data_IF_602941749136
#
_entry.id   IF_602941749136
#
_cell.length_a   1.000
_cell.length_b   1.000
_cell.length_c   1.000
_cell.angle_alpha   90.00
_cell.angle_beta   90.00
_cell.angle_gamma   90.00
#
_symmetry.space_group_name_H-M   'P 1'
#
loop_
_entity.id
_entity.type
_entity.pdbx_description
1 polymer ?
#
# COMPACT_ATOMS: atom_id res chain seq x y z
N UNK A 1 0.26 -14.78 11.15
CA UNK A 1 0.77 -15.14 10.20
C UNK A 1 0.01 -15.06 9.10
N UNK A 2 1.12 -15.61 7.95
CA UNK A 2 0.31 -16.18 6.59
C UNK A 2 -0.23 -17.11 6.90
N UNK A 3 -1.57 -17.54 5.60
CA UNK A 3 -2.04 -18.77 5.75
C UNK A 3 -1.47 -20.07 5.68
N UNK A 4 -0.47 -20.36 5.16
CA UNK A 4 0.67 -20.88 5.56
C UNK A 4 1.72 -20.97 6.53
N UNK A 5 1.26 -20.06 7.87
CA UNK A 5 1.98 -19.85 9.14
C UNK A 5 3.42 -18.68 9.10
N UNK A 6 3.96 -18.77 8.39
CA UNK A 6 4.85 -17.96 7.66
C UNK A 6 4.80 -16.57 8.31
N UNK A 7 6.15 -16.50 9.22
CA UNK A 7 6.16 -14.95 9.40
C UNK A 7 6.52 -13.87 8.28
N UNK A 8 6.70 -12.94 8.87
CA UNK A 8 6.49 -11.87 7.45
C UNK A 8 7.90 -10.78 7.31
N UNK A 9 8.56 -11.25 6.87
CA UNK A 9 10.28 -10.61 6.91
C UNK A 9 10.31 -9.01 5.98
N UNK A 10 9.26 -9.33 4.74
CA UNK A 10 9.18 -7.73 4.24
C UNK A 10 7.62 -7.41 4.06
N UNK A 11 7.59 -5.95 3.37
CA UNK A 11 6.39 -5.11 3.44
C UNK A 11 6.53 -4.27 2.51
N UNK A 12 5.58 -4.24 1.67
CA UNK A 12 5.42 -2.78 0.93
C UNK A 12 5.57 -1.57 1.70
N UNK A 13 5.72 -0.75 1.42
CA UNK A 13 5.56 0.89 1.84
C UNK A 13 4.32 1.21 0.89
N UNK A 14 4.07 2.29 1.48
CA UNK A 14 2.63 2.63 0.82
C UNK A 14 3.10 4.43 0.82
N UNK A 15 2.16 4.81 -0.15
CA UNK A 15 1.90 6.61 -0.69
C UNK A 15 0.43 6.60 -1.22
N UNK A 16 -0.19 7.54 -0.47
CA UNK A 16 -1.76 8.13 -0.40
C UNK A 16 -1.69 8.84 -0.84
N UNK A 17 -2.42 9.50 -2.74
CA UNK A 17 -2.45 10.82 -3.20
C UNK A 17 -4.08 10.74 -3.32
N UNK A 18 -4.24 12.14 -3.31
CA UNK A 18 -5.97 12.78 -3.63
C UNK A 18 -5.03 13.74 -5.20
N UNK A 19 -5.98 13.25 -6.31
CA UNK A 19 -5.85 14.73 -7.65
C UNK A 19 -7.27 15.25 -7.91
N UNK A 20 -7.06 16.58 -7.76
CA UNK A 20 -7.98 17.01 -8.00
C UNK A 20 -7.58 17.76 -8.78
N UNK A 21 -8.89 17.34 -10.45
CA UNK A 21 -8.42 18.35 -11.64
C UNK A 21 -9.86 19.20 -11.33
N UNK A 22 -9.61 20.52 -11.81
CA UNK A 22 -10.32 21.45 -11.92
C UNK A 22 -10.30 22.12 -13.40
N UNK A 23 -11.79 22.25 -14.09
CA UNK A 23 -12.03 22.06 -14.93
C UNK A 23 -13.15 23.64 -15.22
N UNK A 24 -13.70 23.72 -16.29
CA UNK A 24 -14.66 25.05 -16.42
C UNK A 24 -16.03 24.15 -17.32
N UNK A 25 -17.34 24.77 -15.92
CA UNK A 25 -18.36 24.21 -16.57
C UNK A 25 -18.99 24.72 -17.84
N UNK A 26 -19.62 24.26 -18.39
CA UNK A 26 -20.71 24.63 -19.18
C UNK A 26 -21.82 23.83 -19.89
N UNK A 27 -22.54 24.06 -20.74
CA UNK A 27 -24.19 23.34 -21.07
C UNK A 27 -23.36 22.61 -22.12
N UNK A 28 -23.47 21.37 -21.92
CA UNK A 28 -22.84 19.56 -22.69
C UNK A 28 -23.48 19.77 -24.27
N UNK A 29 -24.86 20.26 -24.38
CA UNK A 29 -25.31 20.37 -25.78
C UNK A 29 -25.28 21.45 -26.07
N UNK A 30 -24.95 22.76 -25.50
CA UNK A 30 -25.50 24.16 -26.36
C UNK A 30 -23.81 25.17 -26.83
N UNK A 31 -23.06 24.74 -25.79
CA UNK A 31 -21.46 24.94 -25.84
C UNK A 31 -20.47 24.39 -25.14
N UNK A 32 -20.42 22.87 -25.55
CA UNK A 32 -19.52 22.40 -24.91
C UNK A 32 -18.12 22.99 -24.87
N UNK A 33 -17.74 23.93 -26.22
CA UNK A 33 -16.69 24.09 -26.60
C UNK A 33 -15.84 25.27 -25.49
N UNK A 34 -16.64 26.04 -24.63
CA UNK A 34 -16.72 26.92 -23.86
C UNK A 34 -16.01 26.01 -22.14
N UNK A 35 -16.43 24.94 -21.97
CA UNK A 35 -15.89 23.89 -20.76
C UNK A 35 -14.65 23.84 -20.89
N UNK A 36 -14.18 23.08 -20.11
CA UNK A 36 -12.97 22.20 -19.72
C UNK A 36 -13.41 21.33 -19.08
N UNK A 37 -13.49 20.32 -19.20
CA UNK A 37 -13.78 18.91 -19.28
C UNK A 37 -12.89 17.99 -17.87
N UNK A 38 -13.27 18.17 -16.76
CA UNK A 38 -12.48 17.56 -15.60
C UNK A 38 -12.55 15.84 -15.73
N UNK A 39 -13.65 15.59 -16.36
CA UNK A 39 -13.48 13.98 -16.09
C UNK A 39 -12.68 13.74 -17.70
N UNK A 40 -12.51 14.29 -18.83
CA UNK A 40 -11.58 13.92 -19.86
C UNK A 40 -10.05 14.08 -19.72
N UNK A 41 -10.02 14.99 -18.64
CA UNK A 41 -8.61 15.31 -17.93
C UNK A 41 -8.03 14.34 -17.21
N UNK A 42 -9.07 13.95 -16.36
CA UNK A 42 -8.91 13.18 -15.35
C UNK A 42 -8.50 10.98 -16.01
N UNK A 43 -8.83 11.30 -17.11
CA UNK A 43 -8.68 9.87 -17.85
C UNK A 43 -7.61 9.69 -18.02
N UNK A 44 -7.07 10.97 -18.79
CA UNK A 44 -5.52 11.16 -19.08
C UNK A 44 -4.31 11.00 -18.01
N UNK A 45 -4.97 11.36 -17.06
CA UNK A 45 -4.16 11.32 -15.45
C UNK A 45 -4.06 9.92 -15.10
N UNK A 46 -5.19 9.63 -15.34
CA UNK A 46 -5.26 7.79 -14.74
C UNK A 46 -4.35 6.70 -15.86
N UNK A 47 -4.26 7.10 -17.35
CA UNK A 47 -3.81 6.28 -17.80
C UNK A 47 -1.91 6.50 -17.41
N UNK A 48 -1.37 7.74 -17.15
CA UNK A 48 -0.62 7.88 -16.71
C UNK A 48 0.23 7.55 -15.67
N UNK A 49 -0.77 7.58 -14.43
CA UNK A 49 -0.71 6.84 -13.24
C UNK A 49 -0.42 5.23 -13.22
N UNK A 50 -1.09 4.63 -14.42
CA UNK A 50 -1.20 3.48 -14.69
C UNK A 50 0.74 2.88 -14.91
N UNK A 51 0.77 3.97 -15.94
CA UNK A 51 2.41 3.49 -16.66
C UNK A 51 3.28 3.41 -15.77
N UNK A 52 2.53 4.01 -14.26
CA UNK A 52 4.11 4.24 -13.27
C UNK A 52 4.21 2.70 -12.49
N UNK A 53 3.41 2.02 -12.76
CA UNK A 53 3.36 0.31 -11.84
C UNK A 53 5.03 0.03 -12.69
N UNK A 54 5.57 -0.75 -11.57
CA UNK A 54 6.67 -1.78 -12.26
C UNK A 54 6.93 -3.37 -11.46
N UNK A 55 6.28 -4.51 -12.26
CA UNK A 55 6.38 -5.03 -11.25
C UNK A 55 7.23 -6.21 -11.14
N UNK A 56 8.35 -5.70 -12.07
CA UNK A 56 9.48 -6.25 -11.29
C UNK A 56 10.11 -5.67 -9.89
N UNK A 57 9.39 -4.32 -9.42
CA UNK A 57 10.03 -4.57 -8.30
C UNK A 57 8.82 -4.44 -7.54
N UNK A 58 7.42 -5.06 -7.73
CA UNK A 58 6.70 -4.96 -7.22
C UNK A 58 5.65 -3.68 -7.13
N UNK A 59 6.28 -2.31 -7.80
CA UNK A 59 5.50 -0.93 -7.37
C UNK A 59 4.35 -1.55 -7.99
N UNK A 60 3.04 -0.72 -7.07
CA UNK A 60 1.33 -0.68 -8.08
C UNK A 60 1.09 0.65 -7.45
N UNK A 61 0.67 1.09 -8.46
CA UNK A 61 -0.41 2.17 -8.69
C UNK A 61 -1.57 2.47 -9.03
N UNK A 62 -2.29 2.07 -7.73
CA UNK A 62 -3.82 2.17 -8.28
C UNK A 62 -4.56 3.01 -8.20
N UNK A 63 -5.41 3.67 -9.01
CA UNK A 63 -6.89 4.37 -9.02
C UNK A 63 -7.64 3.60 -7.86
N UNK A 64 -8.36 4.28 -6.84
CA UNK A 64 -9.22 4.03 -6.42
C UNK A 64 -10.03 3.93 -5.93
N UNK A 65 -10.60 5.34 -6.06
CA UNK A 65 -11.83 5.93 -6.22
C UNK A 65 -12.28 6.99 -7.07
N UNK A 66 -13.15 7.47 -7.53
CA UNK A 66 -13.55 8.12 -9.08
C UNK A 66 -14.25 8.78 -8.60
N UNK A 67 -14.64 10.13 -8.56
CA UNK A 67 -15.93 11.40 -8.55
C UNK A 67 -15.58 12.24 -9.74
N UNK A 68 -16.54 12.37 -10.53
CA UNK A 68 -17.01 13.38 -11.77
C UNK A 68 -17.86 13.70 -11.79
N UNK A 69 -18.64 15.23 -11.95
CA UNK A 69 -19.61 15.66 -12.78
C UNK A 69 -21.03 15.65 -11.61
N UNK A 70 -21.76 16.47 -11.59
CA UNK A 70 -23.18 16.37 -11.00
C UNK A 70 -24.22 16.24 -11.80
N UNK A 71 -24.53 16.47 -13.06
CA UNK A 71 -25.36 16.51 -13.73
C UNK A 71 -25.08 15.98 -15.61
N UNK A 72 -26.02 15.25 -15.49
CA UNK A 72 -26.12 14.56 -17.16
C UNK A 72 -25.95 15.80 -18.17
N UNK A 73 -25.88 17.11 -18.28
CA UNK A 73 -26.19 17.92 -19.11
C UNK A 73 -24.85 19.52 -19.27
N UNK A 74 -24.16 18.85 -18.01
CA UNK A 74 -23.23 20.11 -17.82
C UNK A 74 -21.70 18.67 -17.66
N UNK A 75 -20.78 20.36 -18.58
CA UNK A 75 -19.82 19.95 -18.93
C UNK A 75 -18.71 19.54 -17.32
N UNK A 76 -18.11 18.69 -16.89
CA UNK A 76 -17.47 18.50 -15.48
C UNK A 76 -16.50 19.70 -15.75
N UNK A 77 -16.79 20.50 -13.97
CA UNK A 77 -15.47 21.03 -13.92
C UNK A 77 -14.57 20.78 -13.14
N UNK A 78 -15.17 19.63 -12.16
CA UNK A 78 -14.11 19.04 -11.03
C UNK A 78 -13.99 17.15 -11.12
N UNK A 79 -13.17 16.74 -11.00
CA UNK A 79 -12.82 15.27 -10.63
C UNK A 79 -11.90 15.28 -10.20
N UNK A 80 -12.26 14.37 -9.15
CA UNK A 80 -11.13 13.90 -7.66
C UNK A 80 -11.21 12.63 -7.97
N UNK A 81 -9.81 12.23 -7.62
CA UNK A 81 -8.94 11.16 -8.07
C UNK A 81 -8.28 10.56 -6.58
N UNK A 82 -8.45 9.30 -5.86
CA UNK A 82 -7.81 8.81 -5.03
C UNK A 82 -6.35 7.99 -5.08
N UNK A 83 -5.22 7.63 -4.83
CA UNK A 83 -4.45 6.70 -5.00
C UNK A 83 -4.05 5.65 -4.28
N UNK A 84 -4.03 4.83 -4.52
CA UNK A 84 -3.22 3.61 -3.30
C UNK A 84 -1.69 3.34 -3.98
N UNK A 85 -0.73 3.95 -4.11
CA UNK A 85 1.01 3.12 -4.13
C UNK A 85 1.78 2.55 -3.13
N UNK A 86 2.06 1.16 -3.96
CA UNK A 86 2.92 0.36 -2.69
C UNK A 86 4.18 -0.32 -3.47
N UNK A 87 5.51 -0.36 -2.61
CA UNK A 87 6.57 -0.98 -3.35
C UNK A 87 7.26 -1.13 -2.18
N UNK A 88 8.15 -2.49 -2.60
CA UNK A 88 9.10 -3.17 -1.62
C UNK A 88 10.43 -2.07 -1.54
N UNK A 89 10.33 -1.26 -2.64
CA UNK A 89 11.51 -0.25 -2.74
C UNK A 89 11.40 1.07 -2.16
N UNK A 90 12.06 1.39 -1.22
CA UNK A 90 12.05 3.26 -1.13
C UNK A 90 11.82 4.08 -2.53
N UNK A 91 13.44 3.93 -3.39
CA UNK A 91 13.27 4.44 -4.15
C UNK A 91 12.40 4.80 -5.82
N UNK A 92 11.60 3.50 -5.47
CA UNK A 92 10.28 3.45 -6.11
C UNK A 92 8.89 4.16 -5.66
N UNK A 93 8.95 4.18 -4.49
CA UNK A 93 8.00 5.57 -3.87
C UNK A 93 8.41 6.64 -3.98
N UNK A 94 9.67 7.10 -3.98
CA UNK A 94 9.93 8.31 -4.37
C UNK A 94 9.96 8.54 -5.23
N UNK A 95 10.01 7.74 -6.54
CA UNK A 95 9.86 7.66 -8.08
C UNK A 95 8.52 7.88 -8.68
N UNK A 96 7.47 7.56 -7.57
CA UNK A 96 6.17 7.47 -7.97
C UNK A 96 5.95 9.16 -7.73
N UNK A 97 6.12 9.78 -6.01
CA UNK A 97 5.74 10.81 -5.63
C UNK A 97 6.50 11.57 -6.87
N UNK A 98 7.56 11.33 -7.31
CA UNK A 98 8.25 12.96 -8.15
C UNK A 98 7.14 12.88 -9.34
N UNK A 99 6.53 11.96 -10.33
CA UNK A 99 6.19 11.68 -11.19
C UNK A 99 4.52 11.95 -10.85
N UNK A 100 4.09 11.60 -9.95
CA UNK A 100 2.74 12.47 -9.39
C UNK A 100 2.74 13.63 -9.14
N UNK A 101 3.87 14.31 -8.60
CA UNK A 101 3.84 15.63 -8.06
C UNK A 101 3.99 16.12 -9.17
N UNK A 102 5.15 15.98 -10.58
CA UNK A 102 5.21 16.57 -11.74
C UNK A 102 4.13 16.25 -13.24
N UNK A 103 3.02 15.82 -12.74
CA UNK A 103 1.65 15.98 -13.85
C UNK A 103 1.17 17.18 -14.31
N UNK A 104 1.46 17.48 -15.16
CA UNK A 104 0.48 18.31 -15.74
C UNK A 104 -0.72 17.99 -16.61
N UNK A 105 -1.61 19.22 -16.54
CA UNK A 105 -2.91 19.48 -17.69
C UNK A 105 -2.67 19.11 -19.53
N UNK A 106 -3.37 17.85 -19.78
CA UNK A 106 -3.29 17.75 -21.15
C UNK A 106 -4.07 18.88 -21.85
N UNK A 107 -4.93 19.36 -21.25
CA UNK A 107 -6.45 20.02 -21.61
C UNK A 107 -5.72 21.30 -21.34
N UNK A 108 -5.91 22.32 -21.98
CA UNK A 108 -5.78 24.01 -22.00
C UNK A 108 -6.39 24.46 -20.99
N UNK A 109 -6.10 24.90 -19.76
CA UNK A 109 -6.50 25.75 -18.66
C UNK A 109 -7.42 25.03 -18.08
N UNK A 110 -7.19 23.64 -17.50
CA UNK A 110 -7.20 22.59 -16.80
C UNK A 110 -6.21 23.19 -15.65
N UNK A 111 -6.59 22.78 -14.32
CA UNK A 111 -5.54 22.89 -13.20
C UNK A 111 -6.02 21.39 -12.46
N UNK A 112 -4.40 20.89 -11.95
CA UNK A 112 -4.31 19.66 -11.51
C UNK A 112 -4.22 20.06 -9.91
N UNK A 113 -4.53 19.66 -9.14
CA UNK A 113 -4.06 19.65 -7.61
C UNK A 113 -3.99 18.40 -6.80
N UNK A 114 -2.47 18.12 -6.04
CA UNK A 114 -2.57 16.95 -5.40
C UNK A 114 -1.64 17.05 -3.84
N UNK A 115 -2.84 16.07 -3.54
CA UNK A 115 -2.88 15.78 -1.62
C UNK A 115 -2.25 14.50 -1.47
N UNK A 116 -1.58 14.92 -0.04
CA UNK A 116 -1.03 13.45 0.10
C UNK A 116 0.85 13.19 -0.17
N UNK A 117 0.67 12.00 -0.14
CA UNK A 117 2.15 11.37 -0.72
C UNK A 117 2.39 10.07 0.19
N UNK A 118 4.14 10.35 0.62
CA UNK A 118 4.22 9.01 0.91
C UNK A 118 3.40 8.46 2.38
N UNK A 119 3.50 7.44 2.71
CA UNK A 119 2.88 7.68 4.11
C UNK A 119 3.79 6.77 4.79
N UNK A 120 4.03 4.90 4.35
CA UNK A 120 5.20 3.78 5.54
C UNK A 120 6.27 3.93 4.38
N UNK A 121 7.60 4.00 4.71
CA UNK A 121 8.35 3.45 4.18
C UNK A 121 8.01 1.72 4.05
N UNK A 122 9.23 1.35 3.14
CA UNK A 122 9.16 -0.31 3.28
C UNK A 122 9.84 -1.00 3.93
N UNK A 123 9.04 -2.22 4.75
CA UNK A 123 9.99 -2.96 5.85
C UNK A 123 10.56 -4.03 5.09
N UNK A 124 12.39 -3.95 4.85
CA UNK A 124 13.13 -4.21 4.52
C UNK A 124 13.71 -5.46 4.80
N UNK A 125 13.92 -6.75 4.34
CA UNK A 125 14.53 -7.88 5.05
C UNK A 125 15.40 -7.65 5.96
N UNK A 126 16.52 -6.72 5.41
CA UNK A 126 17.36 -6.46 6.16
C UNK A 126 16.97 -6.03 7.76
N UNK A 127 16.02 -5.18 8.37
CA UNK A 127 15.83 -5.10 9.45
C UNK A 127 15.13 -6.55 10.23
N UNK A 128 14.82 -7.52 9.78
CA UNK A 128 14.17 -8.45 9.95
C UNK A 128 14.86 -9.80 10.19
N UNK A 129 16.26 -9.96 9.47
CA UNK A 129 16.98 -11.06 9.15
C UNK A 129 17.57 -11.58 11.06
N UNK A 130 17.82 -10.83 11.84
CA UNK A 130 18.63 -10.68 13.13
C UNK A 130 17.12 -11.86 13.83
N UNK A 131 16.10 -10.91 13.99
CA UNK A 131 15.19 -11.55 14.61
C UNK A 131 14.67 -12.61 14.05
N UNK A 132 14.66 -12.75 12.88
CA UNK A 132 13.50 -14.16 12.19
C UNK A 132 15.26 -15.56 11.90
N UNK A 133 16.51 -15.20 12.36
CA UNK A 133 17.42 -15.96 12.62
C UNK A 133 17.15 -16.63 14.32
N UNK A 134 16.91 -15.54 15.24
CA UNK A 134 16.57 -16.28 16.23
C UNK A 134 15.25 -16.99 16.73
N UNK A 135 13.91 -16.31 16.05
CA UNK A 135 12.97 -17.03 16.19
C UNK A 135 12.95 -18.71 15.27
N UNK A 136 13.39 -18.57 14.28
CA UNK A 136 13.69 -20.41 14.05
C UNK A 136 14.80 -20.84 15.11
N UNK A 137 15.57 -20.48 15.41
CA UNK A 137 16.41 -21.22 16.49
C UNK A 137 15.36 -21.89 17.75
N UNK A 138 14.38 -20.81 18.28
CA UNK A 138 13.47 -21.03 19.25
C UNK A 138 12.17 -21.82 18.98
N UNK A 139 11.67 -21.54 17.81
CA UNK A 139 10.90 -22.41 17.20
C UNK A 139 11.23 -23.80 17.47
N UNK A 140 12.52 -24.31 16.27
CA UNK A 140 13.29 -25.51 16.69
C UNK A 140 13.76 -26.10 17.83
N UNK A 141 13.87 -25.26 18.83
CA UNK A 141 14.21 -25.29 20.51
C UNK A 141 12.53 -26.02 21.49
N UNK A 142 11.71 -25.73 20.59
CA UNK A 142 10.15 -26.25 21.19
C UNK A 142 9.78 -27.02 20.71
N UNK A 143 10.30 -27.66 19.33
CA UNK A 143 9.86 -28.51 18.86
C UNK A 143 9.09 -28.06 17.80
N UNK A 144 8.47 -27.16 17.21
CA UNK A 144 7.66 -26.64 16.09
C UNK A 144 8.73 -27.12 14.77
N UNK A 145 7.71 -27.01 13.83
CA UNK A 145 8.28 -26.90 12.12
C UNK A 145 8.96 -25.70 12.46
N UNK A 146 9.80 -25.48 11.10
CA UNK A 146 10.61 -24.58 10.61
C UNK A 146 9.06 -22.97 10.32
N UNK A 147 9.32 -21.81 11.01
CA UNK A 147 8.32 -20.87 10.96
C UNK A 147 8.38 -20.81 9.50
N UNK A 148 9.22 -20.56 8.65
CA UNK A 148 9.29 -19.87 7.15
C UNK A 148 8.80 -18.50 7.32
N UNK A 149 9.60 -17.44 6.11
CA UNK A 149 9.55 -15.82 5.65
C UNK A 149 8.58 -16.21 4.76
N UNK A 150 8.18 -14.82 4.14
CA UNK A 150 7.18 -14.38 3.28
C UNK A 150 7.31 -12.72 3.50
N UNK A 151 7.23 -12.04 1.95
CA UNK A 151 7.33 -10.68 2.24
C UNK A 151 5.79 -10.72 1.40
N UNK A 152 5.33 -9.32 2.19
CA UNK A 152 3.52 -9.49 1.62
C UNK A 152 3.56 -7.66 1.43
N UNK A 153 2.28 -7.54 0.39
CA UNK A 153 2.04 -6.28 0.00
C UNK A 153 1.42 -5.56 0.89
N UNK A 154 0.83 -6.05 2.19
CA UNK A 154 0.09 -5.17 2.87
C UNK A 154 1.26 -4.31 4.29
N UNK A 155 1.02 -3.37 4.10
CA UNK A 155 1.75 -2.39 5.29
C UNK A 155 1.50 -2.64 7.07
N UNK A 156 2.06 -2.49 7.90
CA UNK A 156 1.91 -2.82 9.04
C UNK A 156 2.90 -1.88 10.06
N UNK A 157 2.17 -0.82 11.31
CA UNK A 157 3.14 -0.39 12.13
C UNK A 157 4.56 -1.03 12.27
N UNK A 158 5.36 -1.99 11.89
CA UNK A 158 6.61 -2.78 11.63
C UNK A 158 7.23 -1.96 11.07
N UNK A 159 6.28 -1.35 10.22
CA UNK A 159 7.08 -0.27 8.48
C UNK A 159 7.71 0.95 9.42
N UNK A 160 7.04 1.32 10.61
CA UNK A 160 7.11 2.44 11.16
C UNK A 160 8.61 2.25 11.73
N UNK A 161 8.41 0.93 12.81
CA UNK A 161 9.75 1.11 13.51
C UNK A 161 10.78 0.50 13.01
N UNK A 162 11.22 -0.19 11.58
CA UNK A 162 12.09 -0.61 11.54
C UNK A 162 12.87 0.65 10.71
N UNK A 163 11.74 1.82 10.08
CA UNK A 163 12.28 2.74 8.72
C UNK A 163 12.94 3.91 10.44
N UNK A 164 12.32 3.91 11.59
CA UNK A 164 13.24 4.31 12.71
C UNK A 164 14.76 3.75 13.65
N UNK A 165 15.26 2.41 12.90
CA UNK A 165 15.85 1.61 12.91
C UNK A 165 16.11 0.66 13.99
N UNK A 166 14.54 0.33 14.31
CA UNK A 166 14.31 -1.14 15.11
C UNK A 166 14.48 -1.92 14.18
N UNK A 167 15.07 -3.11 14.62
CA UNK A 167 15.00 -4.71 14.43
C UNK A 167 13.21 -5.16 14.47
N UNK A 168 12.98 -5.25 13.51
CA UNK A 168 11.23 -5.72 13.33
C UNK A 168 11.36 -7.25 13.03
N UNK A 169 10.06 -8.05 13.50
CA UNK A 169 9.99 -9.18 13.20
C UNK A 169 8.12 -9.52 13.09
N UNK A 170 7.53 -9.63 12.22
CA UNK A 170 6.33 -9.02 12.35
C UNK A 170 5.13 -10.61 11.81
N UNK A 171 4.24 -10.82 11.67
CA UNK A 171 3.52 -11.95 11.26
C UNK A 171 3.58 -13.28 12.14
N UNK A 172 3.75 -13.32 13.91
CA UNK A 172 3.95 -14.05 14.49
C UNK A 172 2.59 -14.66 15.36
N UNK A 173 1.76 -13.75 15.14
CA UNK A 173 0.23 -14.67 15.67
C UNK A 173 -0.19 -15.39 14.75
N UNK A 174 -1.45 -15.94 15.08
CA UNK A 174 -2.00 -17.22 14.76
C UNK A 174 -2.30 -17.34 13.46
N UNK A 175 -1.84 -18.35 12.96
CA UNK A 175 -2.80 -18.94 11.57
C UNK A 175 -4.07 -18.54 11.07
N UNK A 176 -4.32 -17.74 10.26
CA UNK A 176 -5.87 -16.97 10.18
C UNK A 176 -5.79 -16.78 8.25
N UNK A 177 -7.35 -16.14 8.00
CA UNK A 177 -7.12 -15.69 6.59
C UNK A 177 -8.60 -14.84 6.24
N UNK A 178 -8.69 -14.56 5.50
CA UNK A 178 -10.00 -13.69 5.31
C UNK A 178 -9.88 -12.09 5.52
N UNK A 179 -8.30 -11.78 5.86
CA UNK A 179 -8.72 -10.77 6.66
C UNK A 179 -9.11 -9.34 6.20
N UNK A 180 -10.45 -8.75 7.03
CA UNK A 180 -11.61 -7.78 6.73
C UNK A 180 -12.48 -8.24 5.84
N UNK A 181 -12.85 -9.54 5.58
CA UNK A 181 -13.66 -9.90 5.02
C UNK A 181 -14.91 -10.24 5.76
N UNK A 182 -15.97 -10.60 5.57
CA UNK A 182 -16.94 -11.35 6.41
C UNK A 182 -16.59 -12.85 6.82
N UNK A 183 -15.74 -12.91 5.49
CA UNK A 183 -15.48 -14.80 6.37
C UNK A 183 -14.02 -14.93 6.89
N UNK A 184 -13.31 -13.47 7.49
CA UNK A 184 -12.33 -14.22 8.09
C UNK A 184 -12.29 -14.96 9.32
N UNK A 185 -11.21 -15.54 9.38
CA UNK A 185 -11.13 -16.76 10.43
C UNK A 185 -10.01 -16.96 11.04
N UNK A 186 -9.40 -17.44 12.14
CA UNK A 186 -8.41 -18.03 12.56
C UNK A 186 -8.56 -19.75 13.22
N UNK A 187 -7.20 -19.83 12.99
CA UNK A 187 -7.17 -21.33 13.37
C UNK A 187 -7.00 -21.59 15.03
N UNK A 188 -7.77 -21.75 16.14
CA UNK A 188 -8.05 -22.25 16.91
C UNK A 188 -6.65 -23.30 17.79
N UNK A 189 -6.39 -24.19 17.06
CA UNK A 189 -4.97 -24.73 17.56
C UNK A 189 -3.70 -23.93 17.47
N UNK A 190 -3.83 -22.73 16.02
CA UNK A 190 -2.00 -22.44 16.02
C UNK A 190 -2.22 -21.26 17.28
N UNK A 191 -3.62 -20.54 17.80
CA UNK A 191 -3.27 -19.73 18.87
C UNK A 191 -2.41 -20.47 19.80
N UNK A 192 -2.78 -21.74 20.55
CA UNK A 192 -1.84 -21.70 21.23
C UNK A 192 -0.36 -22.19 21.32
N UNK A 193 -0.21 -22.94 19.93
CA UNK A 193 1.22 -23.00 19.14
C UNK A 193 1.70 -21.61 19.49
N UNK A 194 1.62 -20.60 18.57
CA UNK A 194 2.07 -19.14 18.67
C UNK A 194 2.21 -18.48 19.83
N UNK A 195 1.26 -18.46 21.01
CA UNK A 195 1.56 -18.24 21.96
C UNK A 195 3.00 -18.99 23.00
N UNK A 196 2.96 -20.06 22.89
CA UNK A 196 3.92 -20.50 23.28
C UNK A 196 5.07 -20.42 22.93
N UNK A 197 5.05 -20.53 21.58
CA UNK A 197 6.44 -19.44 20.42
C UNK A 197 6.77 -18.21 21.32
N UNK A 198 6.11 -17.29 20.68
CA UNK A 198 6.07 -15.48 21.52
C UNK A 198 6.69 -15.70 23.13
N UNK A 199 6.05 -16.40 23.68
CA UNK A 199 6.27 -16.76 25.13
C UNK A 199 7.91 -17.15 25.37
N UNK A 200 8.35 -18.27 24.64
CA UNK A 200 9.94 -18.72 24.20
C UNK A 200 10.88 -17.57 23.75
N UNK A 201 10.33 -16.85 22.52
CA UNK A 201 10.96 -16.12 21.78
C UNK A 201 11.21 -14.74 22.24
N UNK A 202 10.50 -14.19 23.37
CA UNK A 202 10.43 -13.03 24.27
C UNK A 202 11.27 -13.31 25.49
N UNK A 203 11.27 -14.29 25.32
CA UNK A 203 12.28 -14.85 27.14
C UNK A 203 14.23 -15.15 26.45
N UNK A 204 14.16 -15.40 25.04
CA UNK A 204 15.20 -15.46 24.84
C UNK A 204 15.73 -13.94 24.31
N UNK A 205 14.78 -13.20 24.24
CA UNK A 205 15.13 -12.08 23.68
C UNK A 205 15.51 -10.93 25.29
N UNK A 206 15.42 -11.47 26.12
CA UNK A 206 15.56 -10.71 27.23
C UNK A 206 16.84 -11.18 28.31
N UNK A 207 17.39 -12.15 27.57
CA UNK A 207 18.87 -13.07 28.39
C UNK A 207 20.32 -11.98 27.60
#
# INVERSE_FOLDING_TARGET
ASLDGKVKTGRKGTAMYQIAVHGLASHAGLEPEKGINATTEMAHITLQLAALEDASHGTTVVPTTLRSGTTTNTVPDLAVLDIDARSFSQDDLHRVDAAVRALKPTLAGARIEVTGGLNRPPLQPSSTAKLYEIAEKVAASIGMAPLGCAEVGGASDGNFAAAAGAEVLDGLGAVGGGAHAANEWVSLASIQERSDFLHAFIKELLV
#
